data_IF_733935510593
#
_entry.id   IF_733935510593
#
_cell.length_a   1.000
_cell.length_b   1.000
_cell.length_c   1.000
_cell.angle_alpha   90.00
_cell.angle_beta   90.00
_cell.angle_gamma   90.00
#
_symmetry.space_group_name_H-M   'P 1'
#
loop_
_entity.id
_entity.type
_entity.pdbx_description
1 polymer ?
#
# COMPACT_ATOMS: atom_id res chain seq x y z
N UNK A 1 23.45 0.33 -7.76
CA UNK A 1 22.37 0.46 -7.07
C UNK A 1 21.53 1.37 -6.52
N UNK A 2 20.78 2.09 -7.06
CA UNK A 2 20.17 3.08 -6.70
C UNK A 2 18.80 2.68 -5.78
N UNK A 3 19.26 3.35 -4.27
CA UNK A 3 18.26 2.53 -3.49
C UNK A 3 16.78 3.73 -3.08
N UNK A 4 15.26 3.40 -3.98
CA UNK A 4 14.70 4.02 -3.13
C UNK A 4 14.19 3.28 -2.11
N UNK A 5 14.15 4.66 -1.54
CA UNK A 5 13.92 4.20 0.45
C UNK A 5 12.53 4.87 0.64
N UNK A 6 11.74 4.01 0.40
CA UNK A 6 10.09 3.95 1.25
C UNK A 6 10.35 4.24 2.24
N UNK A 7 9.37 4.93 2.87
CA UNK A 7 9.11 4.76 4.51
C UNK A 7 7.95 4.75 4.83
N UNK A 8 7.08 3.84 5.88
CA UNK A 8 5.77 3.78 5.39
C UNK A 8 5.17 3.30 7.32
N UNK A 9 4.15 3.90 7.25
CA UNK A 9 2.84 3.70 8.49
C UNK A 9 2.21 3.12 8.17
N UNK A 10 1.28 2.26 7.75
CA UNK A 10 0.12 1.70 7.25
C UNK A 10 -1.04 2.04 8.59
N UNK A 11 -2.01 2.85 8.34
CA UNK A 11 -2.82 2.24 8.95
C UNK A 11 -4.08 2.37 7.99
N UNK A 12 -4.65 0.81 7.55
CA UNK A 12 -5.69 0.40 6.70
C UNK A 12 -6.93 0.44 7.78
N UNK A 13 -7.56 1.27 7.62
CA UNK A 13 -8.92 1.45 8.67
C UNK A 13 -10.04 0.88 7.20
N UNK A 14 -10.78 -0.17 7.63
CA UNK A 14 -12.06 -0.99 6.58
C UNK A 14 -13.54 -0.16 7.45
N UNK A 15 -13.93 0.82 7.62
CA UNK A 15 -14.66 1.22 7.55
C UNK A 15 -16.13 0.39 6.64
N UNK A 16 -16.90 -0.27 6.94
CA UNK A 16 -17.82 -0.85 7.05
C UNK A 16 -18.68 -0.14 7.90
N UNK A 17 -19.76 0.81 6.98
CA UNK A 17 -21.00 1.27 7.58
C UNK A 17 -21.58 0.95 8.90
N UNK A 18 -21.62 2.20 10.02
CA UNK A 18 -21.45 2.39 11.48
C UNK A 18 -20.49 1.99 12.06
N UNK A 19 -19.44 2.57 12.60
CA UNK A 19 -19.70 2.47 14.09
C UNK A 19 -19.93 3.30 14.84
N UNK A 20 -21.07 3.17 15.30
CA UNK A 20 -22.01 3.95 16.13
C UNK A 20 -22.17 3.65 17.96
N UNK A 21 -20.96 2.76 18.51
CA UNK A 21 -20.55 2.59 19.56
C UNK A 21 -19.56 2.56 19.73
N UNK A 22 -18.27 2.23 18.84
CA UNK A 22 -17.24 0.87 18.91
C UNK A 22 -15.99 2.07 18.84
N UNK A 23 -14.51 2.12 18.97
CA UNK A 23 -13.70 2.59 19.45
C UNK A 23 -12.88 2.70 18.01
N UNK A 24 -12.00 3.15 17.48
CA UNK A 24 -11.60 3.40 16.38
C UNK A 24 -11.13 2.41 15.83
N UNK A 25 -10.46 1.89 16.67
CA UNK A 25 -9.36 0.73 16.93
C UNK A 25 -10.30 -0.60 16.43
N UNK A 26 -11.46 -0.99 17.10
CA UNK A 26 -12.37 -1.98 16.16
C UNK A 26 -12.34 -1.68 14.66
N UNK A 27 -12.49 -0.67 14.21
CA UNK A 27 -12.48 -0.45 12.68
C UNK A 27 -10.95 -0.72 11.96
N UNK A 28 -10.47 -0.95 12.45
CA UNK A 28 -8.67 -0.94 11.94
C UNK A 28 -8.97 -2.50 11.75
N UNK A 29 -8.53 -2.65 10.20
CA UNK A 29 -8.38 -4.12 10.11
C UNK A 29 -6.77 -4.88 10.16
N UNK A 30 -5.63 -3.83 9.58
CA UNK A 30 -4.49 -4.18 10.01
C UNK A 30 -3.70 -2.52 9.78
N UNK A 31 -2.75 -3.02 11.11
CA UNK A 31 -1.78 -1.40 11.25
C UNK A 31 -0.35 -2.58 11.06
N UNK A 32 0.17 -1.98 10.19
CA UNK A 32 1.41 -1.90 11.06
C UNK A 32 2.59 -0.47 10.58
N UNK A 33 3.37 -0.74 11.74
CA UNK A 33 3.97 0.77 12.00
C UNK A 33 5.35 0.53 11.59
N UNK A 34 5.94 -0.41 10.81
CA UNK A 34 6.95 -0.55 10.14
C UNK A 34 8.49 -0.12 11.09
N UNK A 35 8.34 -0.10 12.23
CA UNK A 35 9.21 -0.47 13.26
C UNK A 35 10.23 -0.68 13.88
N UNK A 36 11.12 -1.39 12.92
CA UNK A 36 11.96 -2.35 12.84
C UNK A 36 11.28 -3.77 12.42
N UNK A 37 10.13 -4.01 12.09
CA UNK A 37 9.81 -5.20 11.25
C UNK A 37 8.63 -4.64 10.46
N UNK A 38 8.31 -5.67 9.47
CA UNK A 38 7.17 -5.24 8.31
C UNK A 38 6.15 -5.84 9.17
N UNK A 39 5.89 -7.28 9.84
CA UNK A 39 4.39 -7.55 10.79
C UNK A 39 3.46 -6.58 11.06
N UNK A 40 2.59 -6.74 10.62
CA UNK A 40 1.14 -5.84 11.67
C UNK A 40 1.66 -6.16 12.99
N UNK A 41 1.03 -5.05 13.81
CA UNK A 41 1.15 -5.29 15.46
C UNK A 41 -0.75 -5.51 15.58
N UNK A 42 -1.19 -4.85 14.48
CA UNK A 42 -2.76 -5.26 14.69
C UNK A 42 -3.19 -6.05 13.12
N UNK A 43 -4.02 -7.49 13.20
CA UNK A 43 -4.42 -7.51 12.23
C UNK A 43 -5.35 -8.46 12.36
N UNK A 44 -6.64 -8.41 11.45
CA UNK A 44 -8.06 -9.16 11.86
C UNK A 44 -7.43 -10.51 11.34
N UNK A 45 -6.64 -10.92 10.71
CA UNK A 45 -6.46 -11.70 9.48
C UNK A 45 -5.03 -12.69 10.29
N UNK A 46 -3.94 -12.77 9.38
CA UNK A 46 -2.88 -13.16 9.86
C UNK A 46 -1.78 -11.78 9.04
N UNK A 47 -0.65 -11.30 10.19
CA UNK A 47 -0.67 -10.17 10.09
C UNK A 47 1.13 -10.22 9.70
N UNK A 48 1.22 -11.31 9.43
CA UNK A 48 2.71 -11.42 9.15
C UNK A 48 2.97 -10.73 7.68
N UNK A 49 4.32 -10.17 7.48
CA UNK A 49 4.65 -9.42 6.21
C UNK A 49 5.27 -10.71 5.56
N UNK A 50 5.32 -10.59 4.03
CA UNK A 50 5.70 -11.16 3.08
C UNK A 50 6.23 -10.11 2.10
N UNK A 51 7.56 -9.75 2.45
CA UNK A 51 8.63 -9.01 1.54
C UNK A 51 8.85 -9.96 0.15
N UNK A 52 8.72 -8.79 -0.51
CA UNK A 52 9.28 -9.33 -2.07
C UNK A 52 10.67 -8.27 -2.47
N UNK A 53 11.46 -9.36 -2.33
CA UNK A 53 13.05 -8.24 -3.04
C UNK A 53 13.64 -7.41 -1.68
N UNK A 54 14.87 -6.94 -1.97
CA UNK A 54 15.25 -6.52 -0.53
C UNK A 54 14.81 -5.67 0.01
N UNK A 55 14.49 -5.52 1.56
CA UNK A 55 13.96 -4.51 2.56
C UNK A 55 14.70 -3.93 3.50
N UNK A 56 14.79 -3.11 4.00
CA UNK A 56 15.74 -2.23 5.17
C UNK A 56 14.51 -1.71 5.85
N UNK A 57 15.26 -1.22 7.32
CA UNK A 57 14.61 -0.13 7.91
C UNK A 57 15.26 0.65 8.23
N UNK A 58 14.65 2.01 7.79
CA UNK A 58 15.60 3.37 7.90
C UNK A 58 14.55 4.41 8.40
N UNK A 59 15.45 5.92 9.48
CA UNK A 59 14.69 6.76 10.28
C UNK A 59 13.51 7.27 9.02
N UNK A 60 12.21 7.08 9.90
CA UNK A 60 10.61 7.08 9.43
C UNK A 60 10.08 9.10 10.21
N UNK A 61 9.30 8.93 9.17
CA UNK A 61 8.42 10.17 10.46
C UNK A 61 8.76 10.42 11.64
N UNK A 62 8.36 9.38 12.17
CA UNK A 62 8.30 8.79 13.42
C UNK A 62 8.80 7.36 14.01
N UNK A 63 9.58 7.07 14.39
CA UNK A 63 10.64 5.60 15.09
C UNK A 63 11.08 5.27 13.00
N UNK A 64 11.17 3.94 13.07
CA UNK A 64 11.65 3.68 11.85
C UNK A 64 10.26 3.20 10.84
N UNK A 65 11.20 3.03 9.51
CA UNK A 65 10.00 2.80 8.39
C UNK A 65 10.73 1.78 7.10
N UNK A 66 9.78 0.96 6.55
CA UNK A 66 10.30 0.42 5.76
C UNK A 66 10.92 0.81 4.52
N UNK A 67 11.70 0.73 4.07
CA UNK A 67 12.27 0.88 2.58
C UNK A 67 12.45 -0.52 1.56
N UNK A 68 11.52 0.39 0.93
CA UNK A 68 10.79 -0.25 -0.67
C UNK A 68 12.36 -0.16 -2.01
N UNK A 69 13.37 -0.58 -2.37
CA UNK A 69 13.75 -0.19 -3.59
C UNK A 69 12.71 -0.53 -4.64
N UNK A 70 13.39 -0.33 -5.48
CA UNK A 70 13.05 -0.49 -7.05
C UNK A 70 12.63 -1.99 -7.45
N UNK A 71 11.08 -2.30 -7.73
CA UNK A 71 10.70 -4.11 -7.82
C UNK A 71 10.49 -4.38 -6.23
N UNK A 72 10.59 -4.21 -5.02
CA UNK A 72 10.47 -4.35 -3.75
C UNK A 72 9.20 -4.14 -3.66
N UNK A 73 8.81 -4.77 -2.59
CA UNK A 73 7.36 -4.63 -1.81
C UNK A 73 7.05 -5.16 -0.93
N UNK A 74 5.70 -4.97 -0.40
CA UNK A 74 5.16 -6.02 1.03
C UNK A 74 4.10 -6.15 1.01
N UNK A 75 3.68 -7.25 1.13
CA UNK A 75 2.59 -8.01 1.22
C UNK A 75 1.65 -8.63 2.26
N UNK A 76 0.57 -8.74 2.56
CA UNK A 76 -0.01 -9.39 3.85
C UNK A 76 -1.21 -10.06 3.28
N UNK A 77 -1.85 -11.25 4.30
CA UNK A 77 -3.34 -11.99 4.21
C UNK A 77 -4.43 -10.87 3.14
N UNK A 78 -4.97 -11.44 2.77
CA UNK A 78 -6.07 -10.45 1.76
C UNK A 78 -7.37 -11.02 2.90
N UNK A 79 -7.29 -11.94 3.35
CA UNK A 79 -8.39 -12.83 4.12
C UNK A 79 -8.75 -12.16 5.27
N UNK A 80 -9.72 -11.24 6.64
CA UNK A 80 -10.04 -10.56 7.50
C UNK A 80 -9.61 -8.61 6.91
N UNK A 81 -8.15 -9.20 6.60
CA UNK A 81 -7.36 -7.83 6.59
C UNK A 81 -7.86 -6.63 5.49
N UNK A 82 -8.49 -6.95 4.73
CA UNK A 82 -8.69 -6.10 2.98
C UNK A 82 -10.53 -6.68 2.91
N UNK A 83 -10.59 -5.49 2.53
CA UNK A 83 -12.32 -5.57 1.88
C UNK A 83 -12.15 -4.74 0.21
N UNK A 84 -12.60 -5.59 -0.57
CA UNK A 84 -12.74 -5.34 -1.86
C UNK A 84 -14.16 -4.34 -2.33
N UNK A 85 -14.75 -4.57 -1.40
CA UNK A 85 -16.08 -3.99 -1.25
C UNK A 85 -16.01 -2.09 -0.81
N UNK A 86 -15.61 -2.22 0.47
CA UNK A 86 -15.04 -0.67 0.62
C UNK A 86 -14.26 -0.71 1.82
N UNK A 87 -13.61 -0.21 1.55
CA UNK A 87 -12.24 1.00 3.02
C UNK A 87 -12.30 1.90 3.15
N UNK A 88 -10.89 2.28 3.46
CA UNK A 88 -9.92 3.47 3.86
C UNK A 88 -8.60 3.08 3.77
N UNK A 89 -7.69 3.95 3.42
CA UNK A 89 -6.05 3.68 3.57
C UNK A 89 -5.69 4.79 3.80
N UNK A 90 -4.72 4.70 4.66
CA UNK A 90 -3.81 5.61 4.86
C UNK A 90 -1.97 5.83 5.43
N UNK A 91 -1.51 5.99 4.77
CA UNK A 91 0.17 5.99 5.82
C UNK A 91 1.01 6.85 5.19
N UNK A 92 1.61 7.39 5.57
CA UNK A 92 2.84 8.41 5.82
C UNK A 92 4.04 7.46 5.05
N UNK A 93 4.28 8.47 3.72
CA UNK A 93 5.21 8.05 2.86
C UNK A 93 6.05 8.75 2.52
N UNK A 94 7.64 8.45 1.99
CA UNK A 94 8.28 9.48 1.44
C UNK A 94 9.02 9.26 0.52
N UNK A 95 9.31 9.80 -0.64
CA UNK A 95 10.00 9.46 -1.64
C UNK A 95 11.37 9.65 -1.31
N UNK A 96 12.72 9.06 -1.78
CA UNK A 96 14.00 9.19 -1.16
C UNK A 96 14.83 10.20 -2.16
N UNK A 97 15.26 11.39 -1.51
CA UNK A 97 16.37 12.58 -1.60
C UNK A 97 16.83 11.85 -2.74
N UNK A 98 17.55 11.07 -2.61
CA UNK A 98 18.87 10.39 -3.71
C UNK A 98 18.43 10.07 -4.69
N UNK A 99 17.15 10.18 -5.38
CA UNK A 99 16.40 9.30 -6.43
C UNK A 99 15.62 10.62 -6.81
N UNK A 100 15.66 11.88 -6.74
CA UNK A 100 14.71 12.72 -7.22
C UNK A 100 14.52 12.64 -8.41
N UNK A 101 15.49 12.19 -9.15
CA UNK A 101 15.38 11.58 -10.97
C UNK A 101 14.83 10.30 -10.92
N UNK A 102 12.99 10.75 -11.22
CA UNK A 102 12.24 9.79 -11.65
C UNK A 102 12.91 9.20 -13.14
N UNK A 103 13.57 8.79 -13.42
CA UNK A 103 13.38 8.07 -14.56
C UNK A 103 12.38 7.38 -15.72
N UNK A 104 11.53 8.67 -16.06
CA UNK A 104 10.24 8.32 -16.76
C UNK A 104 10.31 7.57 -17.63
N UNK A 105 11.67 7.12 -18.20
CA UNK A 105 11.90 6.13 -19.20
C UNK A 105 11.68 4.77 -18.92
N UNK A 106 12.05 4.31 -17.39
CA UNK A 106 12.28 2.94 -17.41
C UNK A 106 11.17 2.40 -16.76
N UNK A 107 9.68 2.65 -16.83
CA UNK A 107 8.22 1.76 -16.14
C UNK A 107 8.56 1.57 -15.21
N UNK A 108 9.41 1.86 -13.70
CA UNK A 108 9.71 1.43 -12.79
C UNK A 108 8.23 1.74 -11.83
N UNK A 109 7.78 0.48 -11.12
CA UNK A 109 6.85 0.57 -9.86
C UNK A 109 6.88 0.81 -8.86
N UNK A 110 6.31 0.53 -7.69
CA UNK A 110 6.39 0.27 -6.28
C UNK A 110 4.95 -0.16 -6.07
N UNK A 111 5.19 -1.57 -5.34
CA UNK A 111 3.75 -2.00 -4.60
C UNK A 111 4.27 -2.05 -3.06
N UNK A 112 2.98 -2.03 -2.19
CA UNK A 112 3.01 -1.54 -0.76
C UNK A 112 2.04 -2.64 -0.23
N UNK A 113 0.63 -3.08 -1.25
CA UNK A 113 -0.15 -4.34 -0.77
C UNK A 113 -0.67 -4.73 -1.72
N UNK A 114 0.16 -6.17 -1.38
CA UNK A 114 -0.87 -7.40 -2.36
C UNK A 114 -1.40 -8.07 -1.59
N UNK A 115 -2.47 -7.95 -2.00
CA UNK A 115 -3.36 -9.06 -1.56
C UNK A 115 -3.19 -10.07 -2.30
N UNK A 116 -2.88 -11.59 -1.27
CA UNK A 116 -2.64 -12.68 -1.63
C UNK A 116 -3.40 -13.31 -2.84
N UNK A 117 -3.25 -13.60 -3.63
CA UNK A 117 -3.98 -14.06 -5.13
C UNK A 117 -5.35 -15.17 -4.34
N UNK A 118 -6.84 -15.10 -4.81
CA UNK A 118 -7.39 -16.10 -4.98
C UNK A 118 -7.27 -17.37 -5.14
N UNK A 119 -6.34 -16.79 -6.25
CA UNK A 119 -5.26 -17.74 -7.41
C UNK A 119 -4.32 -17.89 -7.19
N UNK A 120 -3.17 -18.71 -7.16
CA UNK A 120 -1.56 -18.31 -7.18
C UNK A 120 -1.70 -18.10 -8.13
N UNK A 121 -2.22 -19.11 -8.91
CA UNK A 121 -1.24 -18.79 -10.81
C UNK A 121 -1.50 -17.76 -11.65
N UNK A 122 -2.25 -16.76 -11.23
CA UNK A 122 -2.98 -15.59 -11.86
C UNK A 122 -2.56 -14.43 -11.59
N UNK A 123 -0.95 -13.92 -12.30
CA UNK A 123 -0.64 -12.73 -11.95
C UNK A 123 -1.54 -11.49 -11.52
N UNK A 124 -2.71 -11.44 -12.80
CA UNK A 124 -3.36 -10.51 -12.44
C UNK A 124 -4.72 -10.19 -11.09
N UNK A 125 -4.49 -11.68 -10.77
CA UNK A 125 -5.31 -11.62 -9.29
C UNK A 125 -4.97 -10.44 -8.11
N UNK A 126 -5.09 -9.60 -7.85
CA UNK A 126 -3.89 -9.08 -7.24
C UNK A 126 -5.01 -7.70 -6.72
N UNK A 127 -4.80 -7.39 -5.48
CA UNK A 127 -5.27 -5.75 -4.79
C UNK A 127 -3.69 -5.09 -4.62
N UNK A 128 -3.43 -4.18 -5.09
CA UNK A 128 -2.38 -3.39 -4.56
C UNK A 128 -2.69 -1.86 -4.77
N UNK A 129 -2.18 -1.10 -4.08
CA UNK A 129 -1.39 -0.01 -3.60
C UNK A 129 -0.22 0.40 -5.04
N UNK A 130 0.04 1.68 -5.36
CA UNK A 130 1.40 1.61 -6.10
C UNK A 130 1.51 2.66 -6.32
N UNK A 131 2.95 3.51 -6.86
CA UNK A 131 3.23 4.62 -6.92
C UNK A 131 3.94 4.45 -8.23
N UNK A 132 3.49 5.34 -9.35
CA UNK A 132 3.70 5.49 -10.90
C UNK A 132 4.60 6.39 -11.15
N UNK A 133 5.31 6.29 -11.84
CA UNK A 133 6.34 7.45 -12.65
C UNK A 133 6.26 8.60 -12.57
N UNK A 134 4.97 9.10 -12.78
CA UNK A 134 4.25 9.88 -13.20
C UNK A 134 3.73 10.96 -11.75
N UNK A 135 4.36 10.32 -11.11
CA UNK A 135 3.78 10.49 -9.85
C UNK A 135 2.40 10.31 -8.98
N UNK A 136 1.72 9.76 -10.30
CA UNK A 136 0.65 8.87 -9.92
C UNK A 136 0.44 7.92 -9.04
N UNK A 137 -0.48 7.95 -7.73
CA UNK A 137 -0.74 7.01 -6.57
C UNK A 137 -1.91 6.38 -7.22
N UNK A 138 -1.86 4.86 -7.15
CA UNK A 138 -2.89 4.32 -8.00
C UNK A 138 -3.43 3.16 -6.71
N UNK A 139 -4.74 3.06 -6.35
CA UNK A 139 -5.41 1.70 -6.08
C UNK A 139 -5.88 1.16 -6.90
N UNK A 140 -5.57 0.01 -6.94
CA UNK A 140 -5.66 -1.03 -8.32
C UNK A 140 -6.30 -2.33 -7.55
N UNK A 141 -7.49 -2.65 -8.29
CA UNK A 141 -8.19 -3.89 -7.90
C UNK A 141 -8.23 -4.51 -9.42
N UNK A 142 -7.61 -5.68 -8.72
CA UNK A 142 -7.45 -6.54 -10.55
C UNK A 142 -8.06 -7.92 -10.23
N UNK A 143 -8.91 -8.10 -10.38
CA UNK A 143 -10.10 -9.34 -10.49
C UNK A 143 -9.45 -10.70 -11.26
N UNK A 144 -9.15 -11.78 -10.70
CA UNK A 144 -8.99 -13.02 -12.31
C UNK A 144 -9.47 -13.27 -13.43
N UNK A 145 -8.92 -13.73 -14.27
CA UNK A 145 -9.71 -13.83 -15.76
C UNK A 145 -11.13 -14.89 -16.09
N UNK A 146 -11.76 -14.61 -16.95
CA UNK A 146 -11.51 -13.73 -18.67
C UNK A 146 -11.46 -12.50 -18.80
N UNK A 147 -12.71 -12.02 -18.34
CA UNK A 147 -12.50 -10.40 -18.27
C UNK A 147 -12.19 -9.32 -17.18
N UNK A 148 -10.59 -9.08 -16.77
CA UNK A 148 -10.12 -8.66 -16.07
C UNK A 148 -11.04 -7.39 -15.70
N UNK A 149 -11.30 -7.11 -14.26
CA UNK A 149 -11.93 -5.83 -14.16
C UNK A 149 -11.10 -5.22 -13.44
N UNK A 150 -10.51 -3.94 -13.85
CA UNK A 150 -9.66 -2.87 -13.08
C UNK A 150 -10.91 -2.13 -11.91
N UNK A 151 -10.77 -1.87 -10.90
CA UNK A 151 -11.58 -1.17 -9.90
C UNK A 151 -10.00 -0.32 -10.09
N UNK A 152 -9.74 0.86 -10.39
CA UNK A 152 -8.67 1.73 -10.32
C UNK A 152 -9.14 3.06 -9.68
N UNK A 153 -8.52 3.60 -8.53
CA UNK A 153 -8.56 4.93 -8.15
C UNK A 153 -7.04 5.84 -8.63
N UNK A 154 -6.90 6.57 -9.27
CA UNK A 154 -5.81 7.38 -9.53
C UNK A 154 -5.64 8.61 -9.17
N UNK A 155 -4.46 9.04 -8.24
CA UNK A 155 -4.49 10.64 -7.64
C UNK A 155 -3.69 11.14 -8.48
N UNK A 156 -3.67 11.93 -9.16
CA UNK A 156 -2.42 12.18 -10.12
C UNK A 156 -1.26 13.61 -9.43
N UNK A 157 -0.35 13.93 -9.50
CA UNK A 157 0.63 14.95 -9.05
C UNK A 157 0.33 15.46 -7.58
N UNK A 158 0.71 14.58 -6.31
CA UNK A 158 0.25 14.79 -5.43
C UNK A 158 1.18 15.68 -4.86
N UNK A 159 1.89 16.15 -5.64
CA UNK A 159 3.07 17.52 -4.58
C UNK A 159 4.32 17.11 -4.78
N UNK A 160 4.53 15.92 -4.77
CA UNK A 160 5.66 14.97 -4.27
C UNK A 160 6.87 15.61 -3.96
N UNK A 161 7.73 16.21 -2.88
CA UNK A 161 9.03 16.52 -2.45
C UNK A 161 9.73 15.35 -2.59
N UNK A 162 11.09 15.08 -2.39
CA UNK A 162 11.89 14.03 -2.39
C UNK A 162 12.68 14.72 -0.90
N UNK A 163 12.72 13.39 -0.07
CA UNK A 163 13.04 13.56 1.14
C UNK A 163 11.93 14.04 2.43
N UNK A 164 10.57 14.52 1.67
CA UNK A 164 9.68 15.18 2.64
C UNK A 164 8.94 13.91 2.68
N UNK A 165 8.00 13.89 3.81
CA UNK A 165 6.85 12.79 4.49
C UNK A 165 5.38 13.62 3.91
N UNK A 166 4.81 12.90 2.99
CA UNK A 166 3.25 12.73 2.55
C UNK A 166 2.40 11.76 3.70
N UNK A 167 1.16 12.17 4.08
CA UNK A 167 0.62 11.69 4.66
C UNK A 167 -1.00 11.73 3.29
N UNK A 168 -0.29 10.01 2.78
CA UNK A 168 -1.48 9.60 2.15
C UNK A 168 -3.00 9.14 2.78
N UNK A 169 -4.21 9.68 2.49
CA UNK A 169 -5.70 9.02 2.59
C UNK A 169 -6.70 8.42 1.74
N UNK A 170 -6.55 7.64 1.41
CA UNK A 170 -7.94 7.07 0.32
C UNK A 170 -8.74 6.22 1.04
N UNK A 171 -10.11 6.46 0.38
CA UNK A 171 -11.38 5.90 0.29
C UNK A 171 -11.90 5.29 -0.42
N UNK A 172 -12.71 4.02 -0.36
CA UNK A 172 -13.44 3.82 -1.02
C UNK A 172 -14.54 2.91 -0.84
N UNK A 173 -15.26 2.68 -2.40
CA UNK A 173 -16.29 1.78 -2.64
C UNK A 173 -16.17 0.87 -3.92
N UNK A 174 -16.74 -0.23 -3.93
CA UNK A 174 -16.62 -0.82 -4.99
C UNK A 174 -17.37 -0.49 -6.54
N UNK A 175 -18.92 -0.01 -6.69
CA UNK A 175 -19.70 0.40 -6.89
C UNK A 175 -19.31 1.96 -7.55
N UNK A 176 -18.01 2.92 -6.93
CA UNK A 176 -17.23 3.88 -7.30
C UNK A 176 -16.57 3.61 -8.25
N UNK A 177 -15.77 2.70 -8.27
CA UNK A 177 -14.51 2.13 -9.03
C UNK A 177 -15.05 1.91 -10.40
N UNK A 178 -14.50 2.67 -11.73
CA UNK A 178 -14.51 2.40 -12.80
C UNK A 178 -13.36 1.71 -13.81
#
# INVERSE_FOLDING_TARGET
>A
MRTLAFAFLALSVASATSAQDGSWKDAVLLYAPMDGTADATQARGDGRAAPVGPTSFLPGRRGQALSLPEAAGCSYAVDANFSRESGSFCAWVSLNRDTAVWDTQKGSWYQWLLGVRDVPADPANRSDLRVFFDRTLTLQFATPTPAPTYGMIAIPDLGWTAGTWHHVGLTWRAREMR
#
